data_IF_666992455969
#
_entry.id   IF_666992455969
#
_cell.length_a   1.000
_cell.length_b   1.000
_cell.length_c   1.000
_cell.angle_alpha   90.00
_cell.angle_beta   90.00
_cell.angle_gamma   90.00
#
_symmetry.space_group_name_H-M   'P 1'
#
loop_
_entity.id
_entity.type
_entity.pdbx_description
1 polymer ?
#
# COMPACT_ATOMS: atom_id res chain seq x y z
N UNK A 1 -1.29 -3.01 -46.00
CA UNK A 1 0.37 -2.02 -46.63
C UNK A 1 0.00 -0.89 -45.43
N UNK A 2 0.60 -0.22 -44.08
CA UNK A 2 0.33 0.82 -43.53
C UNK A 2 1.18 1.56 -44.25
N UNK A 3 0.35 2.81 -43.97
CA UNK A 3 0.92 4.59 -44.55
C UNK A 3 2.65 4.97 -43.83
N UNK A 4 3.14 5.42 -44.35
CA UNK A 4 4.14 5.85 -43.74
C UNK A 4 4.24 6.69 -42.62
N UNK A 5 3.09 7.75 -42.43
CA UNK A 5 2.49 8.33 -41.30
C UNK A 5 2.07 7.22 -40.43
N UNK A 6 1.43 6.64 -40.32
CA UNK A 6 1.22 5.42 -39.43
C UNK A 6 2.27 5.01 -38.46
N UNK A 7 3.34 4.13 -39.34
CA UNK A 7 4.49 4.20 -38.55
C UNK A 7 5.48 5.00 -37.81
N UNK A 8 5.24 5.89 -38.31
CA UNK A 8 5.84 7.52 -37.56
C UNK A 8 5.10 7.55 -36.50
N UNK A 9 3.42 7.68 -36.72
CA UNK A 9 2.60 7.98 -35.32
C UNK A 9 3.20 6.69 -34.19
N UNK A 10 3.46 5.63 -34.75
CA UNK A 10 3.39 4.45 -34.00
C UNK A 10 4.86 4.56 -33.68
N UNK A 11 5.89 4.71 -34.03
CA UNK A 11 7.34 4.54 -33.24
C UNK A 11 7.30 6.02 -32.27
N UNK A 12 6.73 6.92 -32.46
CA UNK A 12 6.46 8.46 -31.56
C UNK A 12 5.84 7.53 -30.49
N UNK A 13 4.71 7.19 -30.51
CA UNK A 13 3.65 6.46 -29.04
C UNK A 13 4.55 5.26 -28.47
N UNK A 14 5.17 4.50 -29.31
CA UNK A 14 6.04 3.44 -28.48
C UNK A 14 7.62 4.14 -27.39
N UNK A 15 8.19 5.72 -28.18
CA UNK A 15 8.77 6.42 -27.48
C UNK A 15 8.21 7.06 -26.20
N UNK A 16 7.00 7.73 -26.61
CA UNK A 16 6.27 8.13 -25.21
C UNK A 16 6.44 7.35 -24.15
N UNK A 17 5.82 6.15 -24.49
CA UNK A 17 5.36 4.80 -23.56
C UNK A 17 6.51 4.24 -22.96
N UNK A 18 8.03 3.90 -23.67
CA UNK A 18 9.21 3.89 -22.67
C UNK A 18 9.76 4.99 -21.99
N UNK A 19 9.71 6.35 -22.21
CA UNK A 19 10.06 7.46 -21.73
C UNK A 19 9.32 7.24 -20.14
N UNK A 20 7.87 7.22 -20.29
CA UNK A 20 6.99 6.98 -19.56
C UNK A 20 7.22 6.64 -18.39
N UNK A 21 7.43 5.54 -18.78
CA UNK A 21 7.77 4.03 -18.12
C UNK A 21 9.34 3.96 -17.36
N UNK A 22 10.28 4.27 -17.98
CA UNK A 22 11.28 4.88 -17.33
C UNK A 22 11.39 5.91 -16.04
N UNK A 23 10.66 6.99 -16.68
CA UNK A 23 10.73 7.84 -15.82
C UNK A 23 10.05 7.48 -14.16
N UNK A 24 8.69 6.53 -14.64
CA UNK A 24 8.04 6.37 -13.22
C UNK A 24 8.45 4.82 -12.58
N UNK A 25 9.22 4.39 -13.66
CA UNK A 25 10.49 3.52 -12.86
C UNK A 25 11.76 4.23 -11.71
N UNK A 26 11.94 4.86 -12.11
CA UNK A 26 13.09 5.78 -11.28
C UNK A 26 12.52 6.51 -9.80
N UNK A 27 11.53 6.93 -9.89
CA UNK A 27 10.54 7.44 -9.01
C UNK A 27 10.56 6.86 -8.47
N UNK A 28 9.56 5.50 -8.51
CA UNK A 28 9.07 4.02 -7.79
C UNK A 28 10.99 3.69 -7.47
N UNK A 29 12.06 3.45 -7.47
CA UNK A 29 13.11 2.93 -6.83
C UNK A 29 13.21 3.88 -5.72
N UNK A 30 12.99 5.75 -6.16
CA UNK A 30 13.35 6.69 -4.70
C UNK A 30 12.18 6.17 -4.09
N UNK A 31 11.10 6.39 -3.87
CA UNK A 31 10.44 5.94 -3.10
C UNK A 31 10.66 4.34 -2.28
N UNK A 32 11.07 3.39 -2.87
CA UNK A 32 11.48 1.78 -2.31
C UNK A 32 12.38 2.12 -1.42
N UNK A 33 13.67 2.89 -2.04
CA UNK A 33 14.69 3.68 -1.11
C UNK A 33 14.62 4.29 -0.08
N UNK A 34 13.85 4.91 0.12
CA UNK A 34 12.62 5.82 1.56
C UNK A 34 12.21 4.56 2.12
N UNK A 35 11.54 3.96 1.46
CA UNK A 35 10.46 2.74 2.53
C UNK A 35 11.86 2.04 2.74
N UNK A 36 12.87 1.20 2.64
CA UNK A 36 13.94 0.04 3.10
C UNK A 36 14.78 1.07 3.73
N UNK A 37 15.04 1.96 3.87
CA UNK A 37 15.73 3.01 4.83
C UNK A 37 15.37 3.31 5.95
N UNK A 38 14.40 3.44 5.90
CA UNK A 38 12.99 3.64 7.70
C UNK A 38 12.65 2.47 7.70
N UNK A 39 12.25 1.81 6.93
CA UNK A 39 11.80 0.28 7.65
C UNK A 39 13.05 -0.25 8.32
N UNK A 40 14.40 0.31 7.90
CA UNK A 40 15.92 -0.83 8.44
C UNK A 40 15.73 -0.24 9.32
N UNK A 41 15.78 1.41 9.40
CA UNK A 41 16.30 2.34 10.96
C UNK A 41 14.99 1.66 12.25
N UNK A 42 13.91 1.52 11.66
CA UNK A 42 12.51 1.51 12.60
C UNK A 42 13.25 -0.13 12.94
N UNK A 43 12.93 -0.75 12.46
CA UNK A 43 13.18 -2.28 12.72
C UNK A 43 15.31 -2.43 13.85
N UNK A 44 16.15 -1.86 13.62
CA UNK A 44 17.18 -1.71 14.22
C UNK A 44 17.23 -1.27 15.57
N UNK A 45 15.87 0.25 15.80
CA UNK A 45 15.47 0.72 16.92
C UNK A 45 13.93 -0.50 17.72
N UNK A 46 14.46 -1.46 17.54
CA UNK A 46 13.25 -2.23 17.95
C UNK A 46 14.21 -3.13 19.02
N UNK A 47 13.65 -3.39 20.19
CA UNK A 47 14.18 -4.43 20.91
C UNK A 47 14.54 -5.80 20.60
N UNK A 48 15.98 -6.44 20.87
CA UNK A 48 15.89 -7.61 20.08
C UNK A 48 15.32 -9.04 20.14
N UNK A 49 14.76 -8.79 21.26
CA UNK A 49 13.29 -10.16 21.91
C UNK A 49 12.36 -10.05 20.82
N UNK A 50 11.89 -8.30 20.11
CA UNK A 50 10.83 -8.40 19.49
C UNK A 50 11.54 -8.23 18.38
N UNK A 51 12.43 -8.37 17.48
CA UNK A 51 12.86 -8.80 16.59
C UNK A 51 12.31 -10.39 15.72
N UNK A 52 11.88 -11.26 16.38
CA UNK A 52 11.57 -12.94 16.04
C UNK A 52 10.52 -12.43 15.17
N UNK A 53 10.77 -13.15 14.24
CA UNK A 53 9.88 -13.26 12.97
C UNK A 53 9.74 -12.19 12.29
N UNK A 54 9.81 -10.83 12.34
CA UNK A 54 10.38 -10.01 11.57
C UNK A 54 11.51 -9.65 10.53
N UNK A 55 12.39 -10.46 10.54
CA UNK A 55 13.57 -10.30 9.69
C UNK A 55 13.14 -10.53 8.37
N UNK A 56 12.51 -11.85 7.93
CA UNK A 56 12.30 -12.39 6.92
C UNK A 56 11.43 -11.56 6.20
N UNK A 57 10.58 -10.48 6.39
CA UNK A 57 9.60 -9.32 5.88
C UNK A 57 11.07 -8.23 5.54
N UNK A 58 11.83 -8.21 6.13
CA UNK A 58 12.36 -7.14 5.72
C UNK A 58 13.60 -7.64 4.60
N UNK A 59 14.16 -9.19 4.81
CA UNK A 59 15.14 -9.47 3.65
C UNK A 59 13.87 -9.56 1.88
N UNK A 60 12.99 -9.60 2.73
CA UNK A 60 11.96 -9.68 0.86
C UNK A 60 11.88 -8.37 0.36
N UNK A 61 11.84 -7.23 1.53
CA UNK A 61 11.99 -5.74 0.98
C UNK A 61 12.77 -5.37 0.38
N UNK A 62 14.14 -5.70 0.45
CA UNK A 62 15.00 -5.52 0.27
C UNK A 62 15.47 -6.51 -1.34
N UNK A 63 15.14 -7.69 -1.19
CA UNK A 63 14.72 -8.59 -2.53
C UNK A 63 13.60 -7.98 -3.67
N UNK A 64 13.05 -7.44 -3.36
CA UNK A 64 11.83 -6.42 -3.84
C UNK A 64 12.45 -5.24 -4.78
N UNK A 65 13.29 -4.56 -3.69
CA UNK A 65 13.90 -3.74 -4.10
C UNK A 65 15.19 -3.90 -4.98
N UNK A 66 15.72 -4.78 -4.41
CA UNK A 66 17.11 -5.15 -5.72
C UNK A 66 16.69 -5.95 -6.94
N UNK A 67 15.66 -6.25 -7.19
CA UNK A 67 14.60 -7.03 -8.44
C UNK A 67 14.11 -5.69 -9.51
N UNK A 68 13.50 -4.56 -8.68
CA UNK A 68 13.34 -3.51 -9.10
C UNK A 68 14.09 -3.00 -9.85
N UNK A 69 15.34 -2.25 -9.22
CA UNK A 69 16.58 -1.45 -9.65
C UNK A 69 17.30 -2.31 -10.59
N UNK A 70 17.54 -3.78 -10.71
CA UNK A 70 17.81 -4.33 -11.53
C UNK A 70 16.93 -4.65 -12.91
N UNK A 71 16.06 -4.18 -13.23
CA UNK A 71 15.00 -3.95 -14.06
C UNK A 71 15.69 -2.89 -14.70
N UNK A 72 14.92 -1.94 -13.79
CA UNK A 72 14.97 -0.32 -14.24
C UNK A 72 16.83 -0.14 -15.12
N UNK A 73 17.66 -0.85 -14.17
CA UNK A 73 19.05 -0.64 -14.94
C UNK A 73 19.28 -1.37 -15.92
N UNK A 74 18.90 -2.13 -16.18
CA UNK A 74 18.74 -3.08 -17.88
C UNK A 74 17.97 -2.20 -18.83
N UNK A 75 16.81 -1.97 -18.82
CA UNK A 75 15.67 -0.90 -19.34
C UNK A 75 16.18 0.64 -20.16
N UNK A 76 16.88 1.04 -18.62
CA UNK A 76 17.07 3.02 -18.78
C UNK A 76 17.68 3.42 -19.64
N UNK A 77 18.94 2.30 -19.83
CA UNK A 77 20.01 2.72 -20.61
C UNK A 77 20.43 2.36 -22.15
N UNK A 78 19.42 1.03 -22.46
CA UNK A 78 19.06 0.24 -23.54
C UNK A 78 17.94 1.68 -24.28
N UNK A 79 17.18 1.97 -23.13
CA UNK A 79 16.15 3.13 -23.87
C UNK A 79 16.67 4.41 -24.01
N UNK A 80 17.78 4.93 -23.02
CA UNK A 80 18.03 6.22 -24.07
C UNK A 80 18.70 5.84 -24.91
N UNK A 81 19.49 4.83 -25.39
CA UNK A 81 20.49 4.65 -26.42
C UNK A 81 19.75 4.47 -27.57
N UNK A 82 18.52 3.85 -27.81
CA UNK A 82 17.85 3.51 -28.89
C UNK A 82 17.10 4.81 -29.21
N UNK A 83 16.53 6.11 -28.17
CA UNK A 83 16.09 7.11 -28.68
C UNK A 83 17.05 7.83 -28.91
N UNK A 84 18.74 8.30 -28.36
CA UNK A 84 19.27 8.85 -28.69
C UNK A 84 19.93 8.30 -30.16
N UNK A 85 20.00 7.59 -30.22
CA UNK A 85 20.98 7.33 -31.47
C UNK A 85 19.88 6.66 -32.94
N UNK A 86 18.80 6.49 -32.35
CA UNK A 86 18.36 5.95 -33.68
C UNK A 86 17.44 7.66 -34.52
N UNK A 87 17.84 7.50 -35.70
CA UNK A 87 17.02 8.39 -36.97
C UNK A 87 15.38 7.96 -36.50
N UNK A 88 14.57 9.91 -36.39
CA UNK A 88 13.46 9.58 -36.36
C UNK A 88 12.58 8.47 -37.40
N UNK A 89 11.24 8.05 -36.86
CA UNK A 89 10.33 7.30 -37.94
C UNK A 89 10.74 5.86 -37.85
N UNK A 90 10.89 5.31 -39.26
CA UNK A 90 11.45 3.84 -39.45
C UNK A 90 12.09 3.11 -38.90
N UNK A 91 13.64 4.13 -38.76
CA UNK A 91 14.44 3.26 -38.01
C UNK A 91 14.66 3.43 -36.76
N UNK A 92 14.11 4.04 -36.01
CA UNK A 92 13.42 3.62 -34.18
C UNK A 92 12.59 2.48 -34.17
N UNK A 93 11.79 2.08 -35.26
CA UNK A 93 10.78 1.22 -34.87
C UNK A 93 11.35 -0.32 -35.26
N UNK A 94 12.30 -0.15 -36.41
CA UNK A 94 13.57 -1.34 -36.74
C UNK A 94 14.21 -1.88 -35.30
N UNK A 95 15.08 -0.39 -34.87
CA UNK A 95 15.91 -0.89 -33.66
C UNK A 95 15.03 -1.15 -32.35
N UNK A 96 14.13 -0.88 -31.96
CA UNK A 96 13.45 -1.18 -31.53
C UNK A 96 12.76 -2.38 -31.14
N UNK A 97 12.40 -2.61 -32.68
CA UNK A 97 11.89 -4.40 -32.51
C UNK A 97 13.08 -5.16 -32.46
N UNK A 98 14.01 -4.96 -32.56
CA UNK A 98 15.75 -5.91 -32.26
C UNK A 98 15.69 -5.78 -31.05
N UNK A 99 15.23 -4.45 -30.24
CA UNK A 99 16.06 -4.56 -28.96
C UNK A 99 15.07 -5.28 -27.91
N UNK A 100 13.57 -5.81 -28.59
CA UNK A 100 12.62 -5.85 -28.09
C UNK A 100 12.75 -7.44 -27.74
N UNK A 101 13.49 -7.78 -29.26
CA UNK A 101 13.22 -9.57 -29.65
C UNK A 101 15.03 -10.15 -28.70
N UNK A 102 15.74 -9.26 -28.09
CA UNK A 102 16.86 -9.15 -27.40
C UNK A 102 16.77 -10.06 -26.31
N UNK A 103 18.31 -10.88 -25.69
CA UNK A 103 18.25 -10.96 -24.76
C UNK A 103 18.17 -10.85 -23.44
N UNK A 104 18.46 -9.42 -23.11
CA UNK A 104 18.20 -8.72 -22.44
C UNK A 104 16.68 -8.19 -21.93
N UNK A 105 16.06 -8.01 -23.13
CA UNK A 105 15.14 -7.66 -23.17
C UNK A 105 13.82 -8.79 -22.10
N UNK A 106 14.18 -10.35 -23.11
CA UNK A 106 13.66 -11.48 -22.32
C UNK A 106 14.02 -11.50 -20.77
N UNK A 107 15.67 -11.53 -20.14
CA UNK A 107 15.92 -11.17 -18.89
C UNK A 107 14.95 -10.15 -18.50
N UNK A 108 14.47 -8.92 -18.66
CA UNK A 108 13.95 -7.96 -18.21
C UNK A 108 12.32 -8.51 -17.63
N UNK A 109 11.81 -9.19 -18.68
CA UNK A 109 10.69 -9.62 -18.36
C UNK A 109 10.21 -10.94 -17.74
N UNK A 110 11.09 -11.46 -17.68
CA UNK A 110 11.15 -12.64 -16.76
C UNK A 110 11.72 -11.94 -15.32
N UNK A 111 12.39 -11.35 -14.93
CA UNK A 111 12.69 -10.41 -13.88
C UNK A 111 11.61 -9.56 -13.14
N UNK A 112 10.34 -9.45 -14.53
CA UNK A 112 9.23 -8.18 -14.16
C UNK A 112 8.08 -9.75 -13.54
N UNK A 113 8.12 -10.85 -14.09
CA UNK A 113 7.45 -11.58 -13.93
C UNK A 113 7.71 -12.44 -12.72
N UNK A 114 8.87 -12.48 -12.58
CA UNK A 114 9.27 -13.35 -11.22
C UNK A 114 8.83 -12.27 -9.44
N UNK A 115 9.28 -10.48 -9.89
CA UNK A 115 8.69 -9.49 -8.59
C UNK A 115 7.35 -9.88 -8.24
N UNK A 116 6.63 -9.84 -9.56
CA UNK A 116 5.25 -9.77 -9.23
C UNK A 116 4.44 -11.38 -9.00
N UNK A 117 5.59 -12.58 -9.03
CA UNK A 117 5.05 -13.42 -8.61
C UNK A 117 5.15 -13.98 -7.00
N UNK A 118 6.85 -12.96 -6.70
CA UNK A 118 6.76 -12.85 -5.27
C UNK A 118 5.88 -12.09 -4.77
N UNK A 119 5.39 -10.88 -5.24
CA UNK A 119 4.25 -10.07 -4.61
C UNK A 119 3.04 -10.84 -4.19
N UNK A 120 2.50 -11.42 -5.62
CA UNK A 120 1.41 -12.54 -5.31
C UNK A 120 1.43 -13.83 -4.39
N UNK A 121 2.35 -14.36 -4.32
CA UNK A 121 2.97 -15.41 -3.45
C UNK A 121 3.04 -14.63 -1.81
N UNK A 122 3.78 -13.76 -1.72
CA UNK A 122 3.09 -12.85 -0.26
C UNK A 122 2.26 -12.66 -0.02
N UNK A 123 0.84 -12.23 -0.69
CA UNK A 123 -0.29 -11.95 -0.32
C UNK A 123 -0.63 -13.48 -0.06
N UNK A 124 -0.85 -14.43 -0.53
CA UNK A 124 -1.29 -15.81 -0.51
C UNK A 124 -0.96 -16.70 0.73
N UNK A 125 0.14 -16.12 1.27
CA UNK A 125 1.20 -16.45 2.15
C UNK A 125 0.13 -16.29 3.15
N UNK A 126 0.12 -14.50 2.92
CA UNK A 126 -1.01 -13.94 4.42
C UNK A 126 -2.03 -14.02 4.18
N UNK A 127 -2.53 -14.79 3.18
CA UNK A 127 -3.72 -15.37 3.14
C UNK A 127 -3.77 -16.31 4.24
N UNK A 128 -3.08 -17.29 4.15
CA UNK A 128 -2.67 -18.81 4.55
C UNK A 128 -2.61 -18.71 6.26
N UNK A 129 -1.87 -17.74 6.45
CA UNK A 129 -1.66 -17.39 7.91
C UNK A 129 -2.82 -16.76 8.22
N UNK A 130 -3.71 -16.17 7.82
CA UNK A 130 -5.15 -15.82 8.33
C UNK A 130 -6.09 -16.92 8.46
N UNK A 131 -5.92 -17.74 6.85
CA UNK A 131 -6.74 -18.86 7.09
C UNK A 131 -6.74 -20.14 7.63
N UNK A 132 -5.42 -20.19 8.45
CA UNK A 132 -5.03 -21.11 9.05
C UNK A 132 -5.84 -22.24 9.62
N UNK A 133 -7.52 -22.15 9.98
CA UNK A 133 -8.44 -22.88 10.31
C UNK A 133 -8.98 -23.48 9.15
N UNK A 134 -9.44 -23.04 8.28
CA UNK A 134 -10.46 -23.01 6.93
C UNK A 134 -9.23 -22.58 5.64
N UNK A 135 -8.53 -23.69 5.10
CA UNK A 135 -7.56 -23.83 3.98
C UNK A 135 -8.86 -24.43 2.89
N UNK A 136 -9.20 -24.54 2.94
CA UNK A 136 -10.57 -25.06 1.54
C UNK A 136 -10.63 -23.51 0.87
N UNK A 137 -10.47 -22.32 1.51
CA UNK A 137 -10.47 -21.55 0.78
C UNK A 137 -9.47 -21.01 -0.10
N UNK A 138 -8.67 -21.39 0.71
CA UNK A 138 -6.95 -21.32 -0.65
C UNK A 138 -7.15 -21.69 -1.91
N UNK A 139 -7.98 -22.90 -2.14
CA UNK A 139 -7.97 -23.27 -3.62
C UNK A 139 -8.28 -23.15 -4.43
N UNK A 140 -8.83 -21.79 -4.58
CA UNK A 140 -9.27 -20.96 -5.26
C UNK A 140 -8.38 -20.22 -5.59
N UNK A 141 -7.56 -18.77 -4.53
CA UNK A 141 -6.65 -18.04 -4.87
C UNK A 141 -5.32 -19.08 -5.51
N UNK A 142 -5.20 -20.47 -5.03
CA UNK A 142 -4.11 -21.06 -5.14
C UNK A 142 -3.77 -21.27 -6.90
N UNK A 143 -5.03 -22.60 -7.14
CA UNK A 143 -4.88 -21.96 -8.54
C UNK A 143 -4.79 -21.13 -9.81
N UNK A 144 -5.63 -19.94 -9.25
CA UNK A 144 -5.31 -18.77 -10.24
C UNK A 144 -3.58 -18.56 -10.07
N UNK A 145 -3.11 -18.33 -8.95
CA UNK A 145 -1.63 -17.95 -9.14
C UNK A 145 -0.68 -19.28 -9.67
N UNK A 146 -1.68 -20.59 -9.88
CA UNK A 146 -0.70 -21.14 -10.65
C UNK A 146 -1.24 -21.31 -12.30
N UNK A 147 -2.12 -20.98 -12.27
CA UNK A 147 -2.38 -20.48 -13.68
C UNK A 147 -1.69 -19.53 -13.92
N UNK A 148 -1.46 -18.37 -13.54
CA UNK A 148 -0.29 -17.11 -13.51
C UNK A 148 0.82 -17.86 -14.05
N UNK A 149 1.76 -18.27 -12.98
CA UNK A 149 2.72 -18.91 -13.42
C UNK A 149 3.16 -19.55 -14.22
N UNK A 150 2.31 -20.39 -15.18
CA UNK A 150 2.35 -21.74 -16.17
C UNK A 150 2.11 -20.45 -17.61
N UNK A 151 0.97 -19.00 -17.28
CA UNK A 151 1.27 -17.99 -18.51
C UNK A 151 2.28 -17.05 -18.33
N UNK A 152 3.05 -16.62 -17.49
CA UNK A 152 4.19 -15.94 -17.44
C UNK A 152 5.52 -16.73 -17.84
N UNK A 153 5.45 -18.13 -17.48
CA UNK A 153 6.39 -18.91 -18.13
C UNK A 153 6.25 -19.06 -19.58
N UNK A 154 5.14 -19.23 -19.88
CA UNK A 154 4.62 -19.19 -21.43
C UNK A 154 5.35 -18.09 -22.25
N UNK A 155 5.02 -16.88 -21.91
CA UNK A 155 5.21 -15.91 -22.65
C UNK A 155 6.83 -15.73 -22.34
N UNK A 156 7.30 -15.81 -21.50
CA UNK A 156 8.89 -15.89 -21.28
C UNK A 156 9.62 -17.02 -22.58
N UNK A 157 9.34 -18.05 -22.46
CA UNK A 157 9.43 -19.18 -23.10
C UNK A 157 9.04 -18.82 -24.98
N UNK A 158 7.88 -18.10 -25.35
CA UNK A 158 8.21 -17.67 -26.51
C UNK A 158 8.75 -16.22 -26.61
N UNK A 159 9.22 -15.45 -25.71
CA UNK A 159 10.11 -14.24 -26.05
C UNK A 159 11.82 -15.03 -26.45
N UNK A 160 11.82 -15.73 -25.25
CA UNK A 160 13.28 -16.79 -25.42
C UNK A 160 13.41 -16.95 -27.52
N UNK A 161 12.39 -17.40 -27.43
CA UNK A 161 12.36 -18.68 -28.77
C UNK A 161 12.20 -17.58 -29.92
N UNK A 162 12.34 -16.16 -29.51
CA UNK A 162 11.73 -15.07 -30.83
C UNK A 162 10.72 -15.50 -31.24
N UNK A 163 9.50 -16.03 -31.14
CA UNK A 163 8.31 -16.85 -31.76
C UNK A 163 7.68 -15.28 -31.28
N UNK A 164 7.77 -14.99 -30.01
CA UNK A 164 6.39 -13.46 -29.84
C UNK A 164 6.22 -12.50 -30.90
N UNK A 165 7.11 -12.46 -31.81
CA UNK A 165 6.98 -11.36 -32.48
C UNK A 165 7.50 -11.72 -33.86
N UNK A 166 7.29 -13.22 -34.58
CA UNK A 166 7.66 -13.49 -35.67
C UNK A 166 7.06 -13.14 -37.04
N UNK A 167 5.42 -13.60 -36.15
CA UNK A 167 4.36 -13.35 -37.45
C UNK A 167 3.53 -11.94 -36.98
N UNK A 168 2.30 -11.84 -37.37
CA UNK A 168 1.17 -11.17 -37.14
C UNK A 168 0.50 -11.72 -35.49
N UNK A 169 -0.20 -13.14 -36.36
CA UNK A 169 -0.86 -13.79 -35.92
C UNK A 169 -0.26 -14.45 -34.46
N UNK A 170 1.39 -14.57 -34.20
CA UNK A 170 2.16 -14.50 -33.17
C UNK A 170 2.15 -13.23 -31.93
N UNK A 171 2.28 -12.21 -32.83
CA UNK A 171 2.08 -11.17 -32.01
C UNK A 171 0.56 -10.76 -31.26
N UNK A 172 -0.59 -11.00 -32.06
CA UNK A 172 -1.30 -11.83 -31.62
C UNK A 172 -1.79 -12.10 -29.83
N UNK A 173 -1.11 -13.96 -30.47
CA UNK A 173 -1.40 -14.83 -29.15
C UNK A 173 -0.10 -14.28 -28.10
N UNK A 174 0.77 -13.46 -28.05
CA UNK A 174 1.46 -13.24 -27.13
C UNK A 174 0.49 -11.65 -26.96
N UNK A 175 -0.16 -11.02 -27.29
CA UNK A 175 -1.03 -10.07 -26.43
C UNK A 175 -1.96 -10.43 -25.51
N UNK A 176 -2.60 -12.10 -26.10
CA UNK A 176 -3.52 -12.64 -25.80
C UNK A 176 -2.90 -13.11 -24.20
N UNK A 177 -1.91 -13.99 -24.43
CA UNK A 177 -1.06 -14.46 -23.20
C UNK A 177 -1.05 -13.43 -22.26
N UNK A 178 -0.67 -12.03 -22.44
CA UNK A 178 -0.14 -11.24 -21.50
C UNK A 178 -1.39 -10.40 -20.98
N UNK A 179 -2.66 -10.07 -21.77
CA UNK A 179 -3.68 -9.52 -21.05
C UNK A 179 -4.30 -11.18 -20.32
N UNK A 180 -4.18 -12.68 -20.31
CA UNK A 180 -4.25 -13.47 -19.79
C UNK A 180 -3.73 -13.64 -18.37
N UNK A 181 -2.37 -13.20 -18.12
CA UNK A 181 -1.76 -13.34 -17.14
C UNK A 181 -1.91 -12.18 -16.83
N UNK A 182 -2.63 -11.17 -16.98
CA UNK A 182 -2.74 -9.91 -16.12
C UNK A 182 -4.02 -9.81 -15.21
N UNK A 183 -4.97 -10.15 -15.77
CA UNK A 183 -6.39 -10.76 -15.46
C UNK A 183 -6.19 -11.65 -14.25
N UNK A 184 -5.58 -12.73 -14.45
CA UNK A 184 -4.95 -13.23 -13.16
C UNK A 184 -4.22 -13.24 -12.20
N UNK A 185 -3.52 -12.32 -12.07
CA UNK A 185 -2.63 -11.05 -11.30
C UNK A 185 -3.88 -10.42 -10.45
N UNK A 186 -4.46 -9.76 -11.00
CA UNK A 186 -5.44 -8.44 -10.19
C UNK A 186 -6.21 -9.23 -9.89
N UNK A 187 -7.11 -10.52 -10.32
CA UNK A 187 -7.89 -11.37 -9.88
C UNK A 187 -7.77 -12.45 -8.68
N UNK A 188 -6.66 -12.51 -8.35
CA UNK A 188 -6.09 -13.23 -7.44
C UNK A 188 -5.40 -11.80 -6.35
N UNK A 189 -5.26 -10.49 -6.76
CA UNK A 189 -5.01 -9.41 -6.11
C UNK A 189 -6.55 -9.26 -5.35
N UNK A 190 -7.51 -9.11 -5.95
CA UNK A 190 -8.90 -9.19 -5.62
C UNK A 190 -9.59 -9.67 -4.49
N UNK A 191 -9.62 -11.19 -4.78
CA UNK A 191 -9.78 -12.70 -4.20
C UNK A 191 -8.87 -12.13 -2.79
N UNK A 192 -7.45 -12.31 -2.90
CA UNK A 192 -7.04 -12.34 -1.60
C UNK A 192 -7.62 -11.53 -0.72
N UNK A 193 -6.96 -9.94 -1.04
CA UNK A 193 -7.50 -8.83 -0.55
C UNK A 193 -9.06 -9.37 0.15
N UNK A 194 -10.19 -9.70 -0.65
CA UNK A 194 -11.44 -9.46 -0.25
C UNK A 194 -11.38 -10.24 0.37
N UNK A 195 -10.71 -11.51 0.79
CA UNK A 195 -10.66 -13.02 1.82
C UNK A 195 -10.09 -12.29 3.03
N UNK A 196 -8.57 -11.70 2.57
CA UNK A 196 -7.96 -10.93 4.14
C UNK A 196 -9.05 -10.14 4.99
N UNK A 197 -9.69 -9.04 4.07
CA UNK A 197 -10.68 -8.09 4.36
C UNK A 197 -11.76 -8.65 5.69
N UNK A 198 -12.53 -9.43 4.85
CA UNK A 198 -13.64 -10.04 5.32
C UNK A 198 -13.74 -11.08 6.71
N UNK A 199 -11.66 -12.08 6.52
CA UNK A 199 -11.76 -12.18 7.96
C UNK A 199 -11.10 -11.76 9.32
N UNK A 200 -10.56 -10.41 8.59
CA UNK A 200 -10.23 -9.34 9.57
C UNK A 200 -11.63 -8.97 10.38
N UNK A 201 -12.68 -8.44 9.57
CA UNK A 201 -14.09 -8.08 9.81
C UNK A 201 -14.96 -8.52 10.62
N UNK A 202 -14.56 -10.01 10.18
CA UNK A 202 -15.59 -11.34 10.98
C UNK A 202 -14.86 -11.71 12.44
N UNK A 203 -13.58 -11.40 12.35
CA UNK A 203 -13.37 -11.48 13.69
C UNK A 203 -13.20 -10.10 14.26
N UNK A 204 -13.24 -9.10 14.02
CA UNK A 204 -13.38 -7.57 14.77
C UNK A 204 -15.05 -7.75 15.52
N UNK A 205 -16.04 -8.41 14.33
CA UNK A 205 -17.88 -8.33 14.63
C UNK A 205 -17.52 -9.90 16.11
N UNK A 206 -17.14 -10.53 15.65
CA UNK A 206 -17.04 -11.43 16.87
C UNK A 206 -16.84 -11.56 18.41
N UNK A 207 -15.61 -10.72 18.30
CA UNK A 207 -14.63 -9.88 19.75
C UNK A 207 -15.82 -8.84 20.02
N UNK A 208 -16.34 -8.22 19.16
CA UNK A 208 -17.26 -6.67 19.66
C UNK A 208 -18.32 -7.18 20.16
N UNK A 209 -19.01 -8.62 20.18
CA UNK A 209 -19.66 -8.72 21.01
C UNK A 209 -19.59 -9.96 21.65
N UNK A 210 -18.93 -10.28 21.87
CA UNK A 210 -17.85 -11.08 23.39
C UNK A 210 -17.55 -9.83 24.32
N UNK A 211 -16.94 -8.52 24.27
CA UNK A 211 -16.23 -7.56 25.19
C UNK A 211 -16.78 -6.10 24.37
N UNK A 212 -17.95 -5.71 24.81
CA UNK A 212 -18.83 -4.35 24.91
C UNK A 212 -17.96 -3.93 25.77
N UNK A 213 -17.73 -2.75 24.84
CA UNK A 213 -17.26 -1.80 25.41
C UNK A 213 -15.74 -1.14 24.95
N UNK A 214 -14.81 -2.25 24.56
CA UNK A 214 -13.74 -1.25 24.24
C UNK A 214 -13.13 -1.43 22.45
N UNK A 215 -12.75 -0.33 22.22
CA UNK A 215 -12.46 0.42 20.91
C UNK A 215 -12.07 -0.97 20.19
N UNK A 216 -12.06 -1.31 19.21
CA UNK A 216 -11.60 -2.25 18.43
C UNK A 216 -10.63 -1.76 17.29
N UNK A 217 -10.11 -0.32 17.33
CA UNK A 217 -9.35 0.17 16.24
C UNK A 217 -8.46 -0.26 15.97
N UNK A 218 -7.82 -1.19 16.34
CA UNK A 218 -6.77 -2.31 15.83
C UNK A 218 -7.01 -2.51 14.41
N UNK A 219 -7.85 -3.59 14.69
CA UNK A 219 -8.40 -4.79 13.51
C UNK A 219 -9.13 -3.44 12.30
N UNK A 220 -10.06 -2.99 12.62
CA UNK A 220 -10.29 -1.73 11.86
C UNK A 220 -9.40 -0.83 11.23
N UNK A 221 -8.07 -0.91 11.36
CA UNK A 221 -7.01 -0.17 10.96
C UNK A 221 -6.01 -0.91 10.08
N UNK A 222 -5.98 -1.99 10.35
CA UNK A 222 -5.11 -3.56 9.71
C UNK A 222 -6.36 -3.60 8.90
N UNK A 223 -7.62 -3.63 9.05
CA UNK A 223 -8.33 -3.64 7.18
C UNK A 223 -8.18 -3.03 6.59
N UNK A 224 -8.18 -1.53 7.31
CA UNK A 224 -7.85 0.09 6.33
C UNK A 224 -6.84 -0.04 5.54
N UNK A 225 -5.63 -0.16 6.01
CA UNK A 225 -4.39 -0.59 5.70
C UNK A 225 -4.54 -1.63 4.36
N UNK A 226 -4.56 -3.00 4.61
CA UNK A 226 -4.76 -3.73 3.48
C UNK A 226 -5.35 -3.21 2.39
N UNK A 227 -6.77 -2.64 2.59
CA UNK A 227 -7.32 -2.32 1.22
C UNK A 227 -6.94 -0.99 0.54
N UNK A 228 -6.23 -0.17 1.41
CA UNK A 228 -5.63 0.86 1.16
C UNK A 228 -4.13 0.96 0.26
N UNK A 229 -3.29 -0.23 0.50
CA UNK A 229 -2.24 -0.84 0.01
C UNK A 229 -3.09 -1.65 -1.47
N UNK A 230 -3.76 -2.13 -1.38
CA UNK A 230 -4.50 -3.09 -2.29
C UNK A 230 -5.28 -2.54 -3.28
N UNK A 231 -5.82 -1.34 -3.71
CA UNK A 231 -6.56 -0.73 -4.30
C UNK A 231 -6.07 -0.25 -5.66
N UNK A 232 -5.25 0.53 -5.47
CA UNK A 232 -4.27 1.38 -6.70
C UNK A 232 -3.64 0.12 -7.37
N UNK A 233 -2.83 -0.56 -6.84
CA UNK A 233 -2.85 -1.83 -7.69
C UNK A 233 -3.81 -2.52 -8.63
N UNK A 234 -5.00 -2.97 -7.88
CA UNK A 234 -5.51 -3.77 -8.63
C UNK A 234 -6.77 -2.40 -9.80
N UNK A 235 -6.81 -1.49 -9.10
CA UNK A 235 -7.81 -0.20 -9.99
C UNK A 235 -6.44 0.21 -11.08
N UNK A 236 -5.58 -0.07 -11.17
CA UNK A 236 -4.61 -0.01 -12.30
C UNK A 236 -3.96 -0.91 -13.28
N UNK A 237 -4.10 -2.25 -12.20
CA UNK A 237 -4.08 -3.59 -13.13
C UNK A 237 -5.29 -3.99 -14.04
N UNK A 238 -6.53 -3.47 -13.42
CA UNK A 238 -7.99 -3.50 -14.16
C UNK A 238 -8.06 -2.82 -15.25
N UNK A 239 -7.25 -1.48 -15.71
CA UNK A 239 -6.93 -0.37 -16.43
C UNK A 239 -6.45 -0.74 -17.59
N UNK A 240 -5.10 -1.28 -17.06
CA UNK A 240 -3.90 -1.91 -17.65
C UNK A 240 -4.47 -3.01 -18.78
N UNK A 241 -5.27 -4.16 -18.37
CA UNK A 241 -6.43 -5.64 -18.63
C UNK A 241 -7.50 -4.65 -19.87
N UNK A 242 -7.84 -3.89 -19.04
CA UNK A 242 -8.91 -3.36 -20.20
C UNK A 242 -8.53 -3.03 -21.66
N UNK A 243 -7.81 -1.69 -21.04
CA UNK A 243 -7.35 -1.30 -22.52
C UNK A 243 -6.08 -2.17 -23.56
N UNK A 244 -5.31 -2.79 -22.56
CA UNK A 244 -5.04 -3.68 -23.51
C UNK A 244 -5.81 -4.36 -24.42
N UNK A 245 -7.18 -5.27 -23.71
CA UNK A 245 -8.18 -6.26 -24.38
C UNK A 245 -8.60 -4.98 -25.51
N UNK A 246 -8.97 -3.98 -25.56
CA UNK A 246 -9.40 -3.22 -26.25
C UNK A 246 -8.33 -2.79 -27.54
N UNK A 247 -7.39 -2.91 -26.95
CA UNK A 247 -6.60 -2.97 -28.45
C UNK A 247 -5.92 -3.87 -28.44
N UNK A 248 -5.88 -4.99 -28.04
CA UNK A 248 -6.17 -6.44 -29.07
C UNK A 248 -7.24 -6.65 -29.65
N UNK A 249 -8.42 -6.48 -29.18
CA UNK A 249 -9.86 -6.26 -30.17
C UNK A 249 -9.61 -5.33 -31.28
N UNK A 250 -9.43 -4.51 -31.32
CA UNK A 250 -8.70 -3.57 -32.51
C UNK A 250 -8.14 -3.96 -33.62
N UNK A 251 -6.93 -4.28 -32.86
CA UNK A 251 -6.17 -5.36 -34.11
C UNK A 251 -6.26 -6.41 -34.59
N UNK A 252 -7.25 -7.30 -33.91
CA UNK A 252 -8.01 -8.54 -34.38
C UNK A 252 -9.06 -7.65 -36.00
N UNK A 253 -9.95 -6.75 -35.57
CA UNK A 253 -10.61 -6.53 -36.66
C UNK A 253 -9.96 -5.39 -37.94
N UNK A 254 -8.81 -4.45 -37.63
CA UNK A 254 -8.40 -3.78 -38.67
C UNK A 254 -6.85 -4.27 -39.40
N UNK A 255 -6.09 -5.37 -38.41
CA UNK A 255 -5.32 -5.54 -38.84
C UNK A 255 -3.80 -4.36 -38.07
N UNK A 256 -4.37 -3.68 -37.86
CA UNK A 256 -3.37 -2.46 -37.18
C UNK A 256 -3.87 -2.36 -35.47
N UNK A 257 -3.07 -2.16 -34.63
CA UNK A 257 -2.66 -1.18 -33.82
C UNK A 257 -3.77 -0.27 -33.04
N UNK A 258 -4.66 0.37 -32.46
CA UNK A 258 -5.09 1.65 -32.10
C UNK A 258 -4.12 2.10 -31.13
N UNK A 259 -3.66 3.34 -32.00
CA UNK A 259 -2.35 3.72 -31.29
C UNK A 259 -2.89 4.39 -29.23
N UNK A 260 -4.19 5.23 -29.13
CA UNK A 260 -4.39 5.95 -28.35
C UNK A 260 -5.05 4.77 -27.09
N UNK A 261 -5.24 3.47 -27.12
CA UNK A 261 -5.42 1.94 -26.53
C UNK A 261 -4.38 1.49 -25.97
N UNK A 262 -3.25 1.88 -27.33
CA UNK A 262 -1.45 1.41 -26.79
C UNK A 262 -0.88 2.06 -26.23
N UNK A 263 -1.13 3.12 -25.89
CA UNK A 263 -0.76 4.22 -24.98
C UNK A 263 -0.83 4.21 -23.87
N UNK A 264 -2.34 4.48 -23.87
CA UNK A 264 -3.24 4.39 -22.13
C UNK A 264 -2.88 2.74 -21.48
N UNK A 265 -2.95 2.02 -21.97
CA UNK A 265 -2.49 0.53 -21.94
C UNK A 265 -0.92 0.90 -21.66
N UNK A 266 -0.51 1.34 -21.93
CA UNK A 266 0.94 1.39 -21.61
C UNK A 266 1.60 2.10 -20.06
N UNK A 267 1.15 3.10 -19.83
CA UNK A 267 1.08 4.31 -19.07
C UNK A 267 0.50 3.16 -18.10
N UNK A 268 -0.76 2.90 -17.98
CA UNK A 268 -1.63 1.71 -17.08
C UNK A 268 -0.79 0.88 -16.61
N UNK A 269 0.03 0.22 -17.09
CA UNK A 269 1.28 -1.37 -17.06
C UNK A 269 2.24 -0.20 -16.22
N UNK A 270 3.19 0.85 -16.81
CA UNK A 270 4.11 1.68 -16.00
C UNK A 270 3.39 1.25 -14.50
N UNK A 271 2.53 2.17 -14.00
CA UNK A 271 1.61 2.43 -12.76
C UNK A 271 1.64 1.31 -11.98
N UNK A 272 0.55 0.17 -12.92
CA UNK A 272 0.56 -0.94 -12.09
C UNK A 272 1.07 -1.72 -11.63
N UNK A 273 2.87 -2.08 -12.23
CA UNK A 273 4.00 -2.22 -12.04
C UNK A 273 5.10 -1.59 -10.79
N UNK A 274 4.83 -0.41 -10.88
CA UNK A 274 5.31 0.30 -9.49
C UNK A 274 4.30 -0.03 -8.22
N UNK A 275 3.47 -0.20 -8.35
CA UNK A 275 2.33 -0.61 -7.56
C UNK A 275 2.52 -1.86 -7.12
N UNK A 276 2.73 -2.61 -8.29
CA UNK A 276 2.80 -3.99 -7.57
C UNK A 276 4.17 -4.41 -6.90
N UNK A 277 5.04 -3.73 -7.13
CA UNK A 277 6.45 -3.52 -5.89
C UNK A 277 6.60 -2.76 -4.78
N UNK A 278 5.46 -1.57 -4.99
CA UNK A 278 5.23 -0.85 -3.56
C UNK A 278 4.22 -1.61 -2.81
N UNK A 279 3.19 -2.13 -3.42
CA UNK A 279 1.91 -2.84 -2.22
C UNK A 279 2.71 -3.48 -1.75
N UNK A 280 3.07 -4.80 -1.44
CA UNK A 280 4.02 -5.81 -0.53
C UNK A 280 4.80 -4.77 0.46
N UNK A 281 5.74 -3.80 -0.21
CA UNK A 281 6.33 -2.93 0.87
C UNK A 281 5.89 -1.96 1.64
N UNK A 282 4.77 -1.44 1.28
CA UNK A 282 4.12 -0.50 2.12
C UNK A 282 3.22 -1.50 3.30
N UNK A 283 2.78 -2.33 2.79
CA UNK A 283 2.48 -3.23 4.05
C UNK A 283 3.50 -3.55 5.14
N UNK A 284 4.67 -4.13 4.44
CA UNK A 284 5.87 -4.76 5.47
C UNK A 284 6.29 -3.34 6.11
N UNK A 285 6.07 -2.40 5.90
CA UNK A 285 6.68 -0.82 6.29
C UNK A 285 5.47 -0.87 7.04
N UNK A 286 4.34 -0.91 6.98
CA UNK A 286 3.34 -0.29 8.22
C UNK A 286 3.41 -1.67 9.24
N UNK A 287 3.41 -2.63 9.12
CA UNK A 287 3.69 -3.71 10.02
C UNK A 287 4.93 -3.63 10.86
N UNK A 288 6.11 -3.14 10.26
CA UNK A 288 7.58 -2.48 11.23
C UNK A 288 7.10 -1.33 12.35
N UNK A 289 6.42 -0.36 11.40
CA UNK A 289 6.43 1.18 11.87
C UNK A 289 5.24 1.20 12.46
N UNK A 290 3.92 0.30 12.78
CA UNK A 290 2.54 0.63 13.54
C UNK A 290 3.00 -0.29 14.79
N UNK A 291 3.52 -1.01 14.77
CA UNK A 291 3.94 -1.47 16.28
C UNK A 291 5.01 -0.80 17.05
N UNK A 292 5.65 0.49 16.35
CA UNK A 292 6.53 0.78 17.32
C UNK A 292 5.75 2.37 17.56
N UNK A 293 5.10 3.22 17.17
CA UNK A 293 4.20 3.60 18.04
C UNK A 293 3.60 3.64 19.03
N UNK A 294 2.83 2.74 18.70
CA UNK A 294 2.22 1.63 19.94
C UNK A 294 2.63 1.66 21.44
N UNK A 295 3.52 1.24 20.61
CA UNK A 295 4.75 1.16 22.23
C UNK A 295 5.47 2.78 22.67
N UNK A 296 5.27 3.53 21.98
CA UNK A 296 6.00 5.12 22.10
C UNK A 296 4.69 5.86 22.74
N UNK A 297 3.05 5.29 22.59
CA UNK A 297 2.53 5.64 23.47
C UNK A 297 2.23 4.84 25.11
N UNK A 298 2.25 3.63 25.13
CA UNK A 298 2.63 2.57 25.68
C UNK A 298 3.86 2.99 26.92
N UNK A 299 4.85 3.29 26.43
CA UNK A 299 6.17 3.91 27.37
C UNK A 299 5.45 5.45 27.86
N UNK A 300 5.15 6.07 26.92
CA UNK A 300 4.79 7.38 27.45
C UNK A 300 3.77 7.47 28.52
N UNK A 301 2.98 6.44 27.91
CA UNK A 301 1.83 6.21 29.35
C UNK A 301 2.07 6.33 30.80
N UNK A 302 3.31 4.62 30.70
CA UNK A 302 3.90 4.27 31.52
C UNK A 302 5.12 4.88 32.65
N UNK A 303 5.62 5.89 31.79
CA UNK A 303 6.19 7.05 32.14
C UNK A 303 5.20 8.25 33.09
N UNK A 304 3.84 8.70 32.10
CA UNK A 304 3.53 9.59 33.14
C UNK A 304 1.53 9.22 33.34
N UNK A 305 1.61 7.92 33.79
CA UNK A 305 0.25 8.11 34.39
C UNK A 305 -0.82 9.06 34.00
N UNK A 306 -0.61 10.09 34.66
CA UNK A 306 -1.88 11.22 34.91
C UNK A 306 -2.13 11.88 33.46
N UNK A 307 -1.29 11.53 32.16
CA UNK A 307 -1.19 12.35 31.02
C UNK A 307 -2.40 11.05 29.99
N UNK A 308 -3.27 11.41 30.54
CA UNK A 308 -4.25 10.84 29.52
C UNK A 308 -4.56 11.69 28.11
N UNK A 309 -4.50 11.32 27.13
CA UNK A 309 -4.64 12.43 25.56
C UNK A 309 -5.89 12.79 26.07
N UNK A 310 -6.63 14.09 26.24
CA UNK A 310 -7.59 14.54 26.10
C UNK A 310 -8.06 13.87 24.71
N UNK A 311 -9.39 13.23 25.24
CA UNK A 311 -10.09 12.80 24.12
C UNK A 311 -10.52 14.06 23.40
N UNK A 312 -11.05 14.29 21.73
CA UNK A 312 -11.37 15.30 21.17
C UNK A 312 -12.33 16.21 21.74
N UNK A 313 -12.29 17.39 21.78
CA UNK A 313 -13.45 18.31 22.54
C UNK A 313 -14.80 17.82 21.50
N UNK A 314 -15.83 17.42 22.42
CA UNK A 314 -17.35 17.45 22.16
C UNK A 314 -17.90 18.52 22.47
N UNK A 315 -17.76 19.38 21.31
CA UNK A 315 -18.81 20.53 21.43
C UNK A 315 -20.20 19.88 21.07
N UNK A 316 -21.04 19.88 22.26
CA UNK A 316 -22.64 19.88 21.97
C UNK A 316 -23.02 21.20 21.61
N UNK A 317 -23.81 21.27 20.64
CA UNK A 317 -24.46 22.55 20.10
C UNK A 317 -25.70 21.95 20.01
N UNK A 318 -27.23 23.16 20.31
CA UNK A 318 -27.66 22.77 20.41
C UNK A 318 -29.22 22.92 21.21
N UNK A 319 -29.38 24.24 21.72
CA UNK A 319 -31.04 25.29 21.81
C UNK A 319 -31.24 24.70 23.18
N UNK A 320 -32.40 25.88 23.39
CA UNK A 320 -32.18 27.06 23.60
C UNK A 320 -33.38 27.24 24.71
N UNK A 321 -33.41 28.16 25.88
CA UNK A 321 -34.57 29.07 26.14
C UNK A 321 -35.48 28.73 28.01
N UNK A 322 -35.32 29.74 28.09
CA UNK A 322 -36.42 30.12 29.17
C UNK A 322 -35.18 29.80 30.74
N UNK A 323 -35.01 30.51 32.12
CA UNK A 323 -35.20 31.60 31.83
C UNK A 323 -34.56 32.26 33.24
N UNK A 324 -33.57 33.51 33.21
CA UNK A 324 -33.56 34.95 34.13
C UNK A 324 -32.28 34.56 35.17
N UNK A 325 -31.48 35.20 35.32
CA UNK A 325 -30.64 35.30 36.29
C UNK A 325 -30.91 36.69 36.80
N UNK A 326 -30.81 36.98 37.89
CA UNK A 326 -30.93 38.19 38.49
C UNK A 326 -29.86 37.94 39.49
N UNK A 327 -28.55 38.70 39.66
CA UNK A 327 -28.10 40.05 40.61
C UNK A 327 -28.53 40.07 41.64
N UNK A 328 -26.95 40.02 42.60
CA UNK A 328 -27.18 40.46 43.94
C UNK A 328 -26.42 41.87 43.94
N UNK A 329 -27.15 42.63 44.45
CA UNK A 329 -26.64 43.78 44.99
C UNK A 329 -26.84 43.87 46.84
N UNK A 330 -26.79 45.09 47.08
CA UNK A 330 -26.38 44.70 48.31
C UNK A 330 -28.04 45.51 49.33
N UNK A 331 -27.72 45.42 50.37
CA UNK A 331 -28.61 46.09 51.67
C UNK A 331 -29.44 45.51 52.98
N UNK A 332 -29.54 45.33 53.69
CA UNK A 332 -29.84 45.86 54.71
C UNK A 332 -30.79 45.35 55.68
N UNK A 333 -30.97 45.19 57.21
CA UNK A 333 -31.97 45.63 58.03
C UNK A 333 -32.82 44.46 58.26
N UNK A 334 -33.11 43.66 59.07
CA UNK A 334 -33.61 43.47 60.43
C UNK A 334 -34.47 42.42 60.81
N UNK A 335 -34.49 42.26 62.28
CA UNK A 335 -35.48 41.58 63.30
C UNK A 335 -35.22 39.86 63.34
N UNK A 336 -34.20 39.39 64.54
CA UNK A 336 -34.37 38.65 65.89
C UNK A 336 -35.72 37.48 65.85
N UNK A 337 -35.32 36.67 66.47
CA UNK A 337 -35.60 35.47 66.07
C UNK A 337 -36.59 34.53 67.32
N UNK A 338 -37.00 33.11 67.91
CA UNK A 338 -36.16 32.53 68.73
C UNK A 338 -35.88 31.00 68.68
N UNK A 339 -35.14 29.92 69.21
CA UNK A 339 -34.91 28.79 69.55
C UNK A 339 -34.13 27.80 68.79
N UNK A 340 -33.94 26.62 69.27
CA UNK A 340 -33.06 26.64 70.63
C UNK A 340 -32.79 24.96 70.32
N UNK A 341 -31.78 24.63 71.23
CA UNK A 341 -31.18 23.11 71.34
C UNK A 341 -29.82 22.72 70.60
N UNK A 342 -28.41 22.93 71.83
CA UNK A 342 -27.86 21.91 72.69
C UNK A 342 -27.51 20.49 71.48
N UNK A 343 -26.02 20.28 71.98
CA UNK A 343 -25.63 20.09 72.98
C UNK A 343 -23.94 19.96 72.25
N UNK A 344 -22.95 19.35 73.31
CA UNK A 344 -21.88 20.20 73.65
C UNK A 344 -20.54 19.06 73.43
N UNK A 345 -19.53 19.32 73.26
CA UNK A 345 -18.00 18.75 73.47
C UNK A 345 -16.79 19.68 72.29
N UNK A 346 -16.06 21.07 73.24
CA UNK A 346 -15.34 21.08 74.40
C UNK A 346 -14.59 19.99 73.89
N UNK A 347 -13.23 20.81 74.64
CA UNK A 347 -11.96 20.46 75.25
C UNK A 347 -11.12 19.88 74.55
N UNK A 348 -9.41 20.23 74.59
CA UNK A 348 -8.98 21.20 75.24
C UNK A 348 -7.78 21.49 74.63
N UNK A 349 -6.47 22.78 74.61
CA UNK A 349 -5.30 23.05 74.94
C UNK A 349 -4.17 23.05 74.07
N UNK A 350 -3.32 23.30 73.57
CA UNK A 350 -2.75 24.42 74.06
C UNK A 350 -0.88 24.12 74.23
N UNK A 351 0.02 25.15 73.93
CA UNK A 351 1.06 25.38 73.12
C UNK A 351 2.36 25.37 74.06
N UNK A 352 3.71 25.03 73.40
CA UNK A 352 5.03 25.57 73.67
C UNK A 352 6.01 26.17 72.74
N UNK A 353 6.04 27.23 72.38
CA UNK A 353 7.33 28.01 73.24
C UNK A 353 8.81 27.22 72.44
N UNK A 354 9.91 28.23 72.27
CA UNK A 354 9.84 29.87 71.89
C UNK A 354 11.27 30.14 71.15
N UNK A 355 11.55 31.12 70.98
CA UNK A 355 12.97 32.20 70.73
C UNK A 355 14.24 31.39 70.21
N UNK A 356 14.46 31.93 69.11
CA UNK A 356 15.05 33.42 68.90
C UNK A 356 16.70 33.23 69.57
N UNK A 357 17.55 34.42 68.73
CA UNK A 357 19.17 34.85 68.88
C UNK A 357 19.81 33.55 68.00
N UNK A 358 20.89 34.37 67.63
CA UNK A 358 21.17 35.38 67.13
C UNK A 358 22.54 35.58 66.34
N UNK A 359 23.09 36.61 65.33
CA UNK A 359 24.24 36.98 65.00
C UNK A 359 25.53 36.17 65.18
N UNK A 360 26.03 36.06 64.02
CA UNK A 360 27.10 36.62 63.34
C UNK A 360 27.11 36.60 61.86
#
# INVERSE_FOLDING_TARGET
MSTQEFREALALRRAISYYVSDFTGVFTIGIQLLMCTYGLSAFLATPLERRKGRLPYMILSFVIFILFVTITGFDLPKNCQILYLSEPGASYYNERSRAIRGAMATASQALINAFVALGDALLLYRCYAIWNDTLWVLVLPTLVFLSYIALALTNIVRSAKGISGSSESQILISQQVQIAYTCLTVALNVITTSLIAYRILRAQRLLSRSLPGRKMGVYSDAARIVIESALPLSLFGLFYAIFNTCNWASRTSSGLPNLDYYLTSSISSSVYFCFAALSPQMIIFRVTTGRSHTHQGDLASSVNPDSEPLGALDFKSGHADQSSISSYEEEEDSVLPPHARDDPNAITEEPKFVARQAEV
#
